data_IF_973668746306
#
_entry.id   IF_973668746306
#
_cell.length_a   1.000
_cell.length_b   1.000
_cell.length_c   1.000
_cell.angle_alpha   90.00
_cell.angle_beta   90.00
_cell.angle_gamma   90.00
#
_symmetry.space_group_name_H-M   'P 1'
#
loop_
_entity.id
_entity.type
_entity.pdbx_description
1 polymer ?
#
# COMPACT_ATOMS: atom_id res chain seq x y z
N UNK A 1 -17.66 3.64 11.17
CA UNK A 1 -16.79 3.92 10.28
C UNK A 1 -15.66 3.27 10.15
N UNK A 2 -14.99 3.29 11.41
CA UNK A 2 -13.14 2.39 11.28
C UNK A 2 -13.38 0.98 10.64
N UNK A 3 -14.38 0.35 11.40
CA UNK A 3 -13.95 -1.07 11.16
C UNK A 3 -14.82 -1.51 9.20
N UNK A 4 -15.65 -0.65 8.52
CA UNK A 4 -16.04 -0.20 7.50
C UNK A 4 -14.69 0.03 6.20
N UNK A 5 -14.00 1.03 6.87
CA UNK A 5 -12.63 1.49 6.02
C UNK A 5 -11.09 0.56 6.13
N UNK A 6 -11.15 -0.20 7.55
CA UNK A 6 -10.15 -1.19 7.52
C UNK A 6 -10.88 -2.30 6.74
N UNK A 7 -12.17 -2.96 6.60
CA UNK A 7 -12.74 -3.79 5.67
C UNK A 7 -12.13 -3.65 4.01
N UNK A 8 -12.13 -2.13 3.44
CA UNK A 8 -12.34 -2.20 2.04
C UNK A 8 -10.58 -1.97 2.02
N UNK A 9 -9.75 -1.26 2.81
CA UNK A 9 -8.34 -1.38 2.91
C UNK A 9 -7.91 -3.07 2.54
N UNK A 10 -8.49 -3.89 3.43
CA UNK A 10 -8.10 -4.79 3.35
C UNK A 10 -8.60 -5.78 2.22
N UNK A 11 -9.94 -5.47 1.53
CA UNK A 11 -10.37 -5.69 0.00
C UNK A 11 -9.26 -5.21 -0.86
N UNK A 12 -8.88 -3.95 -0.78
CA UNK A 12 -8.23 -3.54 -2.00
C UNK A 12 -6.58 -4.24 -1.75
N UNK A 13 -6.26 -3.88 -0.86
CA UNK A 13 -4.72 -5.18 -0.77
C UNK A 13 -5.04 -6.69 -0.87
N UNK A 14 -5.71 -7.31 -0.90
CA UNK A 14 -6.30 -8.80 -1.23
C UNK A 14 -6.08 -8.58 -2.81
N UNK A 15 -6.99 -7.90 -3.50
CA UNK A 15 -7.33 -7.73 -4.92
C UNK A 15 -6.16 -7.44 -5.56
N UNK A 16 -5.49 -6.42 -5.11
CA UNK A 16 -4.03 -5.62 -5.55
C UNK A 16 -3.55 -7.11 -5.75
N UNK A 17 -2.67 -8.00 -4.54
CA UNK A 17 -2.22 -8.51 -4.70
C UNK A 17 -2.10 -9.77 -5.78
N UNK A 18 -3.57 -9.82 -5.28
CA UNK A 18 -4.03 -11.12 -6.94
C UNK A 18 -3.71 -10.62 -7.99
N UNK A 19 -4.23 -9.25 -8.35
CA UNK A 19 -3.83 -8.74 -10.02
C UNK A 19 -2.58 -8.35 -10.23
N UNK A 20 -1.89 -7.75 -9.28
CA UNK A 20 -0.40 -7.36 -9.31
C UNK A 20 0.20 -8.85 -10.18
N UNK A 21 0.09 -10.30 -9.22
CA UNK A 21 0.81 -11.08 -9.31
C UNK A 21 0.43 -11.61 -10.91
N UNK A 22 -1.07 -11.35 -11.18
CA UNK A 22 -1.46 -11.97 -12.86
C UNK A 22 -0.39 -11.36 -13.92
N UNK A 23 -0.19 -9.87 -13.88
CA UNK A 23 0.53 -8.96 -14.89
C UNK A 23 1.60 -9.53 -15.83
N UNK A 24 1.22 -10.16 -17.00
CA UNK A 24 2.37 -10.56 -17.50
C UNK A 24 3.92 -10.23 -17.89
N UNK A 25 4.49 -11.25 -17.81
CA UNK A 25 5.89 -10.71 -17.20
C UNK A 25 6.44 -10.59 -18.82
N UNK A 26 5.92 -10.36 -19.56
CA UNK A 26 6.20 -10.16 -21.42
C UNK A 26 5.95 -8.17 -21.47
N UNK A 27 5.16 -7.93 -20.64
CA UNK A 27 4.65 -6.29 -20.56
C UNK A 27 6.55 -5.56 -19.98
N UNK A 28 6.67 -4.52 -20.20
CA UNK A 28 7.45 -3.46 -19.60
C UNK A 28 6.62 -3.11 -18.50
N UNK A 29 7.67 -3.23 -17.52
CA UNK A 29 6.87 -2.94 -15.77
C UNK A 29 6.87 -1.62 -15.99
N UNK A 30 7.18 -0.51 -16.28
CA UNK A 30 6.69 0.92 -16.42
C UNK A 30 5.80 0.73 -16.85
N UNK A 31 5.61 0.61 -18.32
CA UNK A 31 3.96 0.63 -19.17
C UNK A 31 2.94 -0.24 -18.68
N UNK A 32 3.24 -0.74 -17.98
CA UNK A 32 2.14 -1.81 -16.97
C UNK A 32 1.65 -0.46 -15.75
N UNK A 33 2.63 -0.29 -15.16
CA UNK A 33 2.60 0.71 -14.08
C UNK A 33 1.88 2.37 -14.57
N UNK A 34 1.77 2.82 -15.84
CA UNK A 34 1.07 3.81 -16.38
C UNK A 34 -0.34 3.49 -16.91
N UNK A 35 -0.60 2.24 -16.97
CA UNK A 35 -1.75 1.75 -17.34
C UNK A 35 -2.56 1.41 -15.96
N UNK A 36 -2.22 1.28 -15.32
CA UNK A 36 -2.33 1.28 -13.86
C UNK A 36 -3.20 2.91 -13.38
N UNK A 37 -2.75 3.29 -13.58
CA UNK A 37 -2.61 5.27 -13.08
C UNK A 37 -3.33 5.71 -14.10
N UNK A 38 -3.38 5.34 -15.26
CA UNK A 38 -4.76 5.62 -16.20
C UNK A 38 -6.40 5.21 -15.49
N UNK A 39 -6.04 3.64 -15.16
CA UNK A 39 -7.10 3.33 -14.37
C UNK A 39 -7.76 3.87 -13.12
N UNK A 40 -6.47 4.38 -12.27
CA UNK A 40 -7.14 5.06 -11.26
C UNK A 40 -7.54 6.36 -11.52
N UNK A 41 -7.02 7.51 -12.40
CA UNK A 41 -7.10 8.49 -12.94
C UNK A 41 -8.87 8.74 -13.28
N UNK A 42 -9.01 7.48 -14.33
CA UNK A 42 -10.69 7.27 -14.75
C UNK A 42 -11.21 7.19 -13.63
N UNK A 43 -11.21 5.77 -12.27
CA UNK A 43 -12.03 5.47 -11.55
C UNK A 43 -12.21 6.89 -10.67
N UNK A 44 -11.05 7.43 -9.96
CA UNK A 44 -11.25 8.71 -9.08
C UNK A 44 -12.00 9.72 -9.76
N UNK A 45 -11.62 10.16 -11.16
CA UNK A 45 -12.58 10.82 -11.96
C UNK A 45 -14.19 11.19 -11.87
N UNK A 46 -14.29 9.56 -12.07
CA UNK A 46 -15.59 9.39 -12.29
C UNK A 46 -16.38 9.68 -11.14
N UNK A 47 -15.76 9.25 -10.06
CA UNK A 47 -16.00 9.32 -8.56
C UNK A 47 -16.43 10.57 -8.20
N UNK A 48 -15.58 11.53 -8.34
CA UNK A 48 -15.32 13.30 -8.19
C UNK A 48 -16.01 13.69 -9.03
N UNK A 49 -17.06 13.34 -10.09
CA UNK A 49 -17.96 13.51 -10.75
C UNK A 49 -19.74 13.36 -10.37
N UNK A 50 -20.02 12.07 -9.69
CA UNK A 50 -20.25 11.27 -8.91
C UNK A 50 -20.63 12.21 -7.56
N UNK A 51 -19.90 12.18 -6.82
CA UNK A 51 -19.45 12.75 -5.65
C UNK A 51 -19.17 14.65 -5.97
N UNK A 52 -19.32 15.37 -6.38
CA UNK A 52 -18.83 16.73 -6.18
C UNK A 52 -18.49 17.43 -4.79
N UNK A 53 -18.09 17.98 -4.52
CA UNK A 53 -17.31 18.28 -3.11
C UNK A 53 -18.08 19.61 -3.12
N UNK A 54 -18.69 20.29 -1.45
CA UNK A 54 -19.92 20.96 -1.31
C UNK A 54 -18.95 22.38 -1.63
N UNK A 55 -18.15 22.73 -1.23
CA UNK A 55 -17.01 23.70 -1.36
C UNK A 55 -16.42 24.20 -2.54
N UNK A 56 -16.67 23.34 -3.42
CA UNK A 56 -16.27 23.30 -5.09
C UNK A 56 -15.02 22.95 -5.61
N UNK A 57 -14.66 22.86 -6.69
CA UNK A 57 -13.35 21.73 -6.78
C UNK A 57 -12.47 22.51 -6.98
N UNK A 58 -12.23 23.92 -7.06
CA UNK A 58 -11.35 24.76 -7.56
C UNK A 58 -10.63 25.20 -5.55
N UNK A 59 -11.56 24.95 -4.44
CA UNK A 59 -10.78 24.76 -3.21
C UNK A 59 -10.08 23.62 -2.71
N UNK A 60 -10.11 22.72 -3.55
CA UNK A 60 -9.54 21.34 -3.04
C UNK A 60 -8.12 21.15 -3.51
N UNK A 61 -8.25 21.85 -4.97
CA UNK A 61 -7.61 21.70 -5.69
C UNK A 61 -6.29 23.01 -5.79
N UNK A 62 -6.56 23.92 -4.53
CA UNK A 62 -5.63 24.78 -4.33
C UNK A 62 -5.21 24.35 -2.82
N UNK A 63 -5.35 22.96 -2.20
CA UNK A 63 -4.85 22.84 -0.85
C UNK A 63 -3.88 21.54 -1.52
N UNK A 64 -4.30 21.00 -2.34
CA UNK A 64 -2.61 20.57 -3.15
C UNK A 64 -1.09 21.33 -2.58
N UNK A 65 -0.65 20.01 -1.95
CA UNK A 65 0.66 20.36 -1.23
C UNK A 65 1.43 19.79 -2.11
N UNK A 66 2.66 20.20 -1.49
CA UNK A 66 3.74 19.11 -1.93
C UNK A 66 3.78 17.53 -1.62
N UNK A 67 2.66 17.31 -0.17
CA UNK A 67 2.91 16.23 0.43
C UNK A 67 1.95 14.84 -0.80
N UNK A 68 1.07 15.27 -1.74
CA UNK A 68 0.41 14.65 -2.50
C UNK A 68 1.75 14.49 -3.82
N UNK A 69 2.85 14.94 -4.06
CA UNK A 69 3.58 14.14 -4.70
C UNK A 69 4.79 13.30 -4.04
N UNK A 70 5.29 13.84 -2.82
CA UNK A 70 5.86 12.61 -2.53
C UNK A 70 4.75 11.28 -1.95
N UNK A 71 3.51 11.32 -2.00
CA UNK A 71 2.80 10.13 -1.98
C UNK A 71 2.77 9.57 -3.32
N UNK A 72 3.03 10.34 -4.21
CA UNK A 72 2.45 9.69 -5.70
C UNK A 72 4.28 8.69 -5.70
N UNK A 73 5.47 9.56 -5.28
CA UNK A 73 6.43 8.93 -5.67
C UNK A 73 6.72 7.67 -4.81
N UNK A 74 6.00 7.62 -3.50
CA UNK A 74 5.90 6.59 -2.42
C UNK A 74 5.27 5.01 -3.10
N UNK A 75 3.80 5.37 -3.38
CA UNK A 75 3.08 4.37 -4.02
C UNK A 75 3.61 3.90 -5.75
N UNK A 76 4.36 4.61 -6.09
CA UNK A 76 5.03 4.58 -7.55
C UNK A 76 6.18 3.35 -7.39
N UNK A 77 6.72 3.56 -5.96
CA UNK A 77 7.80 2.76 -5.61
C UNK A 77 7.29 1.35 -5.24
N UNK A 78 6.12 0.96 -4.06
CA UNK A 78 5.23 0.18 -3.62
C UNK A 78 4.81 -0.57 -5.12
N UNK A 79 4.44 -0.54 -6.22
CA UNK A 79 3.51 -0.65 -7.03
C UNK A 79 5.13 -1.40 -8.30
N UNK A 80 6.23 -0.57 -8.49
CA UNK A 80 7.26 -1.03 -9.26
C UNK A 80 7.92 -2.20 -8.14
N UNK A 81 8.22 -1.74 -6.72
CA UNK A 81 8.48 -3.42 -6.04
C UNK A 81 7.77 -4.54 -6.32
N UNK A 82 6.87 -3.99 -5.99
CA UNK A 82 5.23 -5.44 -6.42
C UNK A 82 5.81 -6.05 -7.44
N UNK A 83 5.48 -5.64 -8.48
CA UNK A 83 6.06 -6.13 -10.19
C UNK A 83 7.32 -6.92 -10.31
N UNK A 84 8.06 -6.19 -9.75
CA UNK A 84 9.25 -6.85 -9.96
C UNK A 84 9.81 -8.17 -9.19
N UNK A 85 9.23 -8.09 -7.58
CA UNK A 85 9.42 -9.31 -6.44
C UNK A 85 8.52 -10.19 -7.07
N UNK A 86 7.28 -9.97 -8.03
CA UNK A 86 6.16 -11.32 -8.37
C UNK A 86 6.87 -11.50 -9.66
N UNK A 87 7.84 -10.57 -10.16
CA UNK A 87 8.56 -11.46 -11.76
C UNK A 87 9.68 -12.11 -11.40
N UNK A 88 10.03 -11.93 -10.41
CA UNK A 88 11.15 -12.35 -9.82
C UNK A 88 10.95 -14.02 -9.36
N UNK A 89 9.75 -14.16 -9.22
CA UNK A 89 9.02 -15.67 -8.82
C UNK A 89 8.33 -15.77 -7.44
N UNK A 90 8.55 -14.70 -6.65
CA UNK A 90 8.23 -14.28 -5.13
C UNK A 90 6.35 -15.26 -5.52
N UNK A 91 6.27 -15.55 -4.35
CA UNK A 91 4.96 -16.34 -3.69
C UNK A 91 4.05 -14.82 -3.44
N UNK A 92 2.93 -15.13 -3.61
CA UNK A 92 1.75 -14.34 -3.20
C UNK A 92 1.60 -13.89 -1.82
N UNK A 93 2.18 -14.75 -1.10
CA UNK A 93 1.94 -14.81 0.84
C UNK A 93 3.44 -14.58 0.96
N UNK A 94 4.44 -14.86 0.91
CA UNK A 94 5.90 -14.69 1.48
C UNK A 94 5.87 -13.19 1.02
N UNK A 95 6.17 -12.61 -0.40
CA UNK A 95 6.16 -11.57 -0.71
C UNK A 95 5.63 -10.39 0.41
N UNK A 96 4.46 -10.28 0.25
CA UNK A 96 3.61 -9.47 0.92
C UNK A 96 3.95 -9.07 2.17
N UNK A 97 4.48 -10.52 3.03
CA UNK A 97 4.41 -10.77 4.76
C UNK A 97 5.65 -10.43 4.37
N UNK A 98 6.84 -10.67 3.82
CA UNK A 98 8.37 -10.51 4.04
C UNK A 98 8.00 -8.72 4.21
N UNK A 99 7.72 -7.92 3.17
CA UNK A 99 7.61 -6.39 2.95
C UNK A 99 6.87 -5.67 3.66
N UNK A 100 5.48 -6.03 4.18
CA UNK A 100 4.63 -5.47 5.56
C UNK A 100 5.47 -6.02 7.02
N UNK A 101 6.84 -7.09 7.34
CA UNK A 101 7.17 -7.03 8.38
C UNK A 101 8.21 -6.09 8.21
N UNK A 102 8.96 -5.65 7.61
CA UNK A 102 10.13 -4.59 7.67
C UNK A 102 9.56 -3.22 7.19
N UNK A 103 8.37 -2.96 6.65
CA UNK A 103 7.22 -1.75 6.60
C UNK A 103 6.59 -1.64 8.07
N UNK A 104 6.09 -2.65 8.97
CA UNK A 104 6.42 -2.49 10.00
C UNK A 104 7.14 -1.83 11.00
N UNK A 105 8.26 -2.60 11.00
CA UNK A 105 9.60 -2.27 12.00
C UNK A 105 9.87 -0.93 11.77
N UNK A 106 9.88 -0.54 10.51
CA UNK A 106 10.81 0.87 10.38
C UNK A 106 9.77 1.88 10.37
N UNK A 107 8.24 1.62 10.01
CA UNK A 107 7.12 2.41 10.88
C UNK A 107 7.04 2.72 12.03
N UNK A 108 7.27 1.80 12.74
CA UNK A 108 7.78 1.69 14.33
C UNK A 108 8.53 2.64 15.05
N UNK A 109 10.07 2.33 14.25
CA UNK A 109 10.99 3.28 14.29
C UNK A 109 10.70 4.66 14.10
N UNK A 110 10.08 4.95 13.38
CA UNK A 110 9.76 6.45 12.67
C UNK A 110 8.34 7.00 13.44
N UNK A 111 7.55 5.97 13.94
CA UNK A 111 6.36 6.62 15.21
C UNK A 111 7.07 6.78 16.09
N UNK A 112 8.26 5.99 17.00
CA UNK A 112 9.48 6.25 17.94
C UNK A 112 10.10 8.11 17.91
N UNK A 113 10.58 7.86 16.61
CA UNK A 113 12.12 8.95 16.57
C UNK A 113 11.27 10.17 16.17
N UNK A 114 10.23 10.38 15.30
CA UNK A 114 9.61 11.44 14.69
C UNK A 114 8.50 11.65 15.20
N UNK A 115 7.77 11.04 15.56
CA UNK A 115 6.05 11.22 15.95
C UNK A 115 6.04 11.46 17.28
N UNK A 116 7.44 10.59 18.08
CA UNK A 116 7.49 10.80 18.98
C UNK A 116 5.82 10.39 20.24
N UNK A 117 5.83 9.01 19.36
CA UNK A 117 4.49 8.00 20.12
C UNK A 117 4.80 6.93 20.71
N UNK A 118 4.38 7.29 21.99
CA UNK A 118 4.31 6.65 23.22
C UNK A 118 4.13 4.90 22.74
N UNK A 119 5.19 4.41 22.26
CA UNK A 119 4.77 3.25 22.36
C UNK A 119 5.11 1.93 23.56
N UNK A 120 3.84 2.08 23.93
CA UNK A 120 3.44 0.70 24.69
C UNK A 120 4.19 -0.36 24.96
N UNK A 121 4.67 -0.61 25.87
CA UNK A 121 5.34 -2.70 26.22
C UNK A 121 4.30 -3.60 25.18
N UNK A 122 3.33 -3.31 25.42
CA UNK A 122 1.72 -4.06 24.96
C UNK A 122 2.17 -4.17 22.96
N UNK A 123 2.85 -2.98 22.45
CA UNK A 123 2.46 -2.94 20.80
C UNK A 123 4.18 -3.57 20.87
N UNK A 124 5.09 -3.20 21.00
CA UNK A 124 6.48 -4.11 20.92
C UNK A 124 5.96 -5.49 20.73
N UNK A 125 5.53 -5.98 21.99
CA UNK A 125 4.63 -7.55 21.95
C UNK A 125 4.25 -7.58 20.93
N UNK A 126 3.32 -7.32 20.52
CA UNK A 126 2.39 -7.03 19.10
C UNK A 126 3.20 -7.36 17.88
N UNK A 127 3.98 -6.51 17.73
CA UNK A 127 4.79 -6.29 16.45
C UNK A 127 5.82 -7.93 16.74
N UNK A 128 6.24 -8.11 17.76
CA UNK A 128 7.29 -9.17 17.55
C UNK A 128 6.48 -10.57 17.19
N UNK A 129 4.88 -10.87 17.75
CA UNK A 129 4.18 -11.71 17.79
C UNK A 129 4.37 -11.65 15.96
N UNK A 130 3.44 -10.43 15.86
CA UNK A 130 3.32 -10.73 14.31
C UNK A 130 4.46 -10.83 13.05
N UNK A 131 6.08 -10.67 13.64
CA UNK A 131 6.66 -11.42 12.86
C UNK A 131 6.99 -12.85 13.26
N UNK A 132 6.61 -13.12 14.32
CA UNK A 132 6.76 -14.79 14.45
C UNK A 132 5.63 -15.19 13.97
N UNK A 133 4.52 -15.11 13.87
CA UNK A 133 3.10 -15.52 13.28
C UNK A 133 3.82 -15.74 11.59
N UNK A 134 4.18 -13.88 11.00
CA UNK A 134 4.61 -14.56 9.53
C UNK A 134 5.39 -15.21 9.17
N UNK A 135 7.13 -15.39 10.29
CA UNK A 135 8.30 -16.46 10.28
C UNK A 135 7.26 -18.17 9.81
N UNK A 136 6.27 -17.87 10.91
CA UNK A 136 6.13 -19.64 10.84
C UNK A 136 4.54 -19.77 9.41
N UNK A 137 4.29 -19.01 9.21
CA UNK A 137 3.35 -19.02 7.92
C UNK A 137 4.05 -18.68 6.57
N UNK A 138 5.47 -18.33 6.93
CA UNK A 138 6.60 -18.26 5.50
C UNK A 138 7.43 -19.66 5.96
N UNK A 139 7.57 -20.53 6.66
CA UNK A 139 8.67 -21.65 6.83
C UNK A 139 7.43 -22.79 6.26
N UNK A 140 7.95 -23.07 5.17
CA UNK A 140 7.71 -24.51 4.30
C UNK A 140 8.46 -25.50 4.46
N UNK A 141 8.47 -26.59 4.92
CA UNK A 141 9.28 -28.04 5.38
C UNK A 141 9.34 -28.01 3.53
#
# INVERSE_FOLDING_TARGET
MYLISALLAILGGVTYHHFVKRIPATIHPIVSIVGIYVGVLLLSGTLLALFPPVEGYRFHFRQLSWVQFAVAVSVFLIELGFVLMYRAGWNLSTGNLVTGVFINIILVGLGLFLLREKVSLINAIGIALSIIGVAMISYRP
#
